data_IF_818277519351
#
_entry.id   IF_818277519351
#
_cell.length_a   1.000
_cell.length_b   1.000
_cell.length_c   1.000
_cell.angle_alpha   90.00
_cell.angle_beta   90.00
_cell.angle_gamma   90.00
#
_symmetry.space_group_name_H-M   'P 1'
#
loop_
_entity.id
_entity.type
_entity.pdbx_description
1 polymer ?
#
# COMPACT_ATOMS: atom_id res chain seq x y z
N UNK A 1 95.61 6.85 0.61
CA UNK A 1 95.65 6.56 -0.78
C UNK A 1 93.54 6.27 -0.70
N UNK A 2 93.02 6.66 -1.47
CA UNK A 2 92.72 6.34 -2.95
C UNK A 2 91.72 5.41 -2.88
N UNK A 3 90.53 5.71 -3.19
CA UNK A 3 89.52 4.90 -4.15
C UNK A 3 88.47 3.81 -3.62
N UNK A 4 88.11 2.86 -3.96
CA UNK A 4 86.23 3.10 -4.86
C UNK A 4 84.81 3.31 -4.01
N UNK A 5 84.51 3.33 -4.20
CA UNK A 5 83.39 4.00 -5.07
C UNK A 5 82.29 2.71 -5.43
N UNK A 6 80.84 2.92 -5.24
CA UNK A 6 80.10 2.28 -5.55
C UNK A 6 78.16 3.12 -5.21
N UNK A 7 77.68 2.86 -6.39
CA UNK A 7 76.11 3.88 -7.00
C UNK A 7 75.02 3.69 -6.08
N UNK A 8 74.77 5.39 -5.78
CA UNK A 8 73.35 5.54 -5.88
C UNK A 8 72.41 4.60 -6.86
N UNK A 9 71.67 3.44 -6.26
CA UNK A 9 70.44 2.72 -6.88
C UNK A 9 68.62 3.01 -6.70
N UNK A 10 68.25 4.05 -7.62
CA UNK A 10 67.00 4.77 -8.07
C UNK A 10 65.87 4.07 -7.35
N UNK A 11 65.34 4.53 -6.06
CA UNK A 11 63.83 3.88 -5.88
C UNK A 11 62.91 4.78 -6.27
N UNK A 12 62.66 4.33 -7.29
CA UNK A 12 61.60 4.69 -8.77
C UNK A 12 60.64 3.71 -8.53
N UNK A 13 61.25 2.35 -8.50
CA UNK A 13 60.83 0.92 -8.73
C UNK A 13 59.93 0.63 -7.74
N UNK A 14 59.39 1.36 -6.32
CA UNK A 14 58.75 0.16 -5.57
C UNK A 14 57.45 1.19 -5.14
N UNK A 15 57.43 2.46 -5.62
CA UNK A 15 56.27 3.04 -5.39
C UNK A 15 55.02 2.68 -6.08
N UNK A 16 55.10 2.16 -7.07
CA UNK A 16 54.11 1.93 -8.79
C UNK A 16 53.94 0.82 -8.42
N UNK A 17 53.93 -0.04 -7.85
CA UNK A 17 53.36 -1.50 -7.49
C UNK A 17 52.07 -1.09 -6.58
N UNK A 18 53.01 -0.62 -5.47
CA UNK A 18 51.87 -0.44 -4.72
C UNK A 18 50.56 0.48 -4.62
N UNK A 19 50.51 1.81 -5.51
CA UNK A 19 50.08 2.63 -6.15
C UNK A 19 48.47 1.40 -7.36
N UNK A 20 49.67 0.91 -8.21
CA UNK A 20 48.46 -0.18 -8.50
C UNK A 20 47.56 -0.92 -7.78
N UNK A 21 48.19 -1.56 -6.98
CA UNK A 21 47.42 -2.66 -5.85
C UNK A 21 46.37 -1.81 -5.04
N UNK A 22 46.49 -0.78 -4.99
CA UNK A 22 45.75 -0.09 -4.16
C UNK A 22 44.80 0.53 -4.87
N UNK A 23 44.79 0.56 -6.09
CA UNK A 23 43.71 1.19 -7.13
C UNK A 23 43.15 -0.34 -7.16
N UNK A 24 43.44 -1.03 -7.38
CA UNK A 24 42.94 -2.51 -8.37
C UNK A 24 42.05 -3.09 -6.67
N UNK A 25 42.13 -2.25 -5.21
CA UNK A 25 41.58 -2.92 -4.48
C UNK A 25 40.25 -2.41 -3.88
N UNK A 26 40.61 -0.52 -4.61
CA UNK A 26 39.52 0.56 -4.59
C UNK A 26 38.37 0.35 -5.17
N UNK A 27 38.36 -0.32 -6.74
CA UNK A 27 38.39 -1.01 -8.00
C UNK A 27 37.18 -1.99 -7.69
N UNK A 28 37.93 -2.83 -6.68
CA UNK A 28 37.32 -4.02 -6.17
C UNK A 28 35.94 -3.71 -4.57
N UNK A 29 35.68 -2.47 -4.25
CA UNK A 29 34.74 -2.40 -3.75
C UNK A 29 33.42 -2.50 -4.14
N UNK A 30 32.80 -3.62 -4.89
CA UNK A 30 31.37 -4.13 -4.91
C UNK A 30 30.92 -3.45 -4.19
N UNK A 31 29.84 -2.37 -4.89
CA UNK A 31 29.08 -1.94 -4.03
C UNK A 31 28.03 -3.16 -3.93
N UNK A 32 28.33 -4.05 -2.45
CA UNK A 32 27.14 -4.87 -1.97
C UNK A 32 25.44 -4.37 -2.27
N UNK A 33 25.01 -3.95 -3.07
CA UNK A 33 23.78 -3.48 -2.82
C UNK A 33 22.90 -4.71 -2.59
N UNK A 34 22.68 -4.71 -1.49
CA UNK A 34 21.81 -5.90 -0.53
C UNK A 34 20.52 -6.04 -1.50
N UNK A 35 20.57 -7.23 -2.64
CA UNK A 35 19.02 -7.31 -3.63
C UNK A 35 18.20 -8.08 -2.06
N UNK A 36 17.66 -7.19 -1.56
CA UNK A 36 16.79 -7.97 -0.20
C UNK A 36 15.67 -8.61 -1.62
N UNK A 37 15.47 -9.77 -1.80
CA UNK A 37 13.69 -10.08 -2.37
C UNK A 37 12.92 -9.64 -1.87
N UNK A 38 12.26 -8.62 -2.78
CA UNK A 38 11.24 -7.76 -2.20
C UNK A 38 10.15 -8.49 -2.97
N UNK A 39 10.04 -9.00 -3.32
CA UNK A 39 8.71 -10.52 -3.55
C UNK A 39 8.99 -11.88 -3.08
N UNK A 40 7.78 -12.61 -2.42
CA UNK A 40 7.78 -14.07 -2.42
C UNK A 40 7.21 -14.54 -3.91
N UNK A 41 7.71 -15.35 -4.41
CA UNK A 41 6.91 -16.02 -5.96
C UNK A 41 6.27 -17.59 -5.51
N UNK A 42 5.31 -17.73 -5.97
CA UNK A 42 5.13 -19.93 -5.65
C UNK A 42 4.17 -19.14 -7.42
N UNK A 43 4.31 -20.50 -8.08
CA UNK A 43 3.58 -20.87 -9.47
C UNK A 43 2.74 -21.89 -8.69
N UNK A 44 1.59 -21.85 -9.62
CA UNK A 44 0.28 -22.15 -9.77
C UNK A 44 -0.40 -21.73 -10.69
N UNK A 45 -1.45 -22.27 -11.29
CA UNK A 45 -2.66 -22.19 -12.36
C UNK A 45 -2.72 -21.21 -12.33
N UNK A 46 -3.29 -20.31 -10.97
CA UNK A 46 -3.87 -19.23 -10.71
C UNK A 46 -2.94 -18.08 -9.36
N UNK A 47 -2.76 -17.24 -9.95
CA UNK A 47 -1.57 -16.60 -8.68
C UNK A 47 -2.19 -15.38 -8.51
N UNK A 48 -2.47 -15.56 -7.23
CA UNK A 48 -2.84 -14.52 -6.51
C UNK A 48 -1.89 -13.10 -6.02
N UNK A 49 -1.70 -12.04 -5.83
CA UNK A 49 -1.52 -10.92 -5.53
C UNK A 49 -1.23 -10.51 -4.00
N UNK A 50 -0.49 -10.51 -3.82
CA UNK A 50 -0.51 -10.21 -1.64
C UNK A 50 0.08 -9.04 -1.53
N UNK A 51 0.08 -8.34 -0.75
CA UNK A 51 0.04 -7.50 -0.25
C UNK A 51 -0.23 -7.39 1.45
N UNK A 52 1.23 -7.38 1.85
CA UNK A 52 2.03 -6.98 3.48
C UNK A 52 2.50 -6.13 4.19
N UNK A 53 2.21 -5.51 5.47
CA UNK A 53 3.37 -4.41 5.81
C UNK A 53 4.69 -5.79 6.73
N UNK A 54 5.12 -5.82 5.86
CA UNK A 54 6.34 -6.80 6.17
C UNK A 54 7.32 -6.09 7.15
N UNK A 55 7.96 -4.85 6.32
CA UNK A 55 8.70 -3.90 7.10
C UNK A 55 7.88 -2.60 7.90
N UNK A 56 8.31 -2.17 8.28
CA UNK A 56 8.07 -0.50 9.41
C UNK A 56 8.21 0.80 8.09
N UNK A 57 7.72 1.55 8.10
CA UNK A 57 8.14 2.88 7.42
C UNK A 57 9.57 3.11 7.78
N UNK A 58 10.80 3.17 6.85
CA UNK A 58 11.71 3.73 7.08
C UNK A 58 11.97 5.05 7.25
N UNK A 59 13.09 5.27 7.69
CA UNK A 59 13.83 6.72 7.84
C UNK A 59 14.29 7.49 6.79
N UNK A 60 14.04 8.88 6.33
CA UNK A 60 14.31 9.77 5.46
C UNK A 60 15.47 9.39 4.40
N UNK A 61 15.55 9.01 3.03
CA UNK A 61 16.01 8.01 1.74
C UNK A 61 15.93 6.33 1.54
N UNK A 62 15.33 5.63 3.14
CA UNK A 62 15.35 4.65 3.16
C UNK A 62 13.94 3.93 3.15
N UNK A 63 13.78 3.28 1.76
CA UNK A 63 12.19 2.57 1.77
C UNK A 63 11.51 2.08 2.86
N UNK A 64 12.11 0.96 3.58
CA UNK A 64 11.86 0.38 4.36
C UNK A 64 12.20 0.35 5.66
N UNK A 65 11.73 -0.14 6.67
CA UNK A 65 12.35 -0.10 8.23
C UNK A 65 12.39 -1.83 8.89
N UNK A 66 12.21 -1.35 9.98
CA UNK A 66 12.35 -2.87 10.89
C UNK A 66 11.16 -3.17 10.28
N UNK A 67 11.78 -5.17 10.57
CA UNK A 67 10.56 -6.00 10.29
C UNK A 67 9.37 -6.24 11.41
N UNK A 68 8.00 -6.29 10.79
CA UNK A 68 6.90 -6.40 11.46
C UNK A 68 7.02 -7.76 11.97
N UNK A 69 6.83 -8.84 13.08
CA UNK A 69 6.29 -9.76 13.67
C UNK A 69 5.17 -10.16 13.55
N UNK A 70 4.53 -9.86 14.11
CA UNK A 70 3.00 -9.78 14.31
C UNK A 70 2.45 -9.23 12.98
N UNK A 71 2.11 -7.66 12.53
CA UNK A 71 1.61 -7.57 11.73
C UNK A 71 2.01 -7.65 10.38
N UNK A 72 3.37 -7.99 10.32
CA UNK A 72 4.09 -8.25 8.94
C UNK A 72 3.79 -9.87 8.19
N UNK A 73 4.65 -10.07 9.50
CA UNK A 73 5.38 -11.57 8.91
C UNK A 73 4.06 -13.01 9.39
N UNK A 74 3.26 -12.58 10.59
CA UNK A 74 2.48 -13.62 11.03
C UNK A 74 1.29 -13.66 9.70
N UNK A 75 1.03 -12.10 8.75
CA UNK A 75 0.30 -12.74 7.95
C UNK A 75 0.48 -12.81 7.04
N UNK A 76 1.72 -12.78 6.66
CA UNK A 76 2.37 -12.88 4.94
C UNK A 76 1.98 -14.76 5.31
N UNK A 77 2.64 -15.15 6.38
CA UNK A 77 2.50 -16.56 6.77
C UNK A 77 0.64 -17.35 6.69
N UNK A 78 0.21 -16.06 7.02
CA UNK A 78 -1.40 -17.01 7.14
C UNK A 78 -1.86 -17.33 5.89
N UNK A 79 -1.59 -16.25 5.09
CA UNK A 79 -1.45 -16.37 3.50
C UNK A 79 -1.11 -17.28 2.63
N UNK A 80 0.10 -17.64 3.03
CA UNK A 80 0.69 -19.10 2.93
C UNK A 80 0.29 -20.49 3.17
N UNK A 81 -0.64 -20.09 4.62
CA UNK A 81 -0.76 -21.02 4.81
C UNK A 81 -2.06 -21.37 4.36
N UNK A 82 -3.27 -20.65 4.20
CA UNK A 82 -4.70 -20.67 3.78
C UNK A 82 -3.98 -21.61 2.37
N UNK A 83 -3.34 -20.72 1.50
CA UNK A 83 -2.79 -21.31 0.15
C UNK A 83 -2.29 -22.71 0.44
N UNK A 84 -1.49 -23.61 1.37
CA UNK A 84 -1.66 -24.78 1.44
C UNK A 84 -2.83 -25.49 1.86
N UNK A 85 -3.73 -24.91 2.59
CA UNK A 85 -5.12 -25.72 3.22
C UNK A 85 -5.58 -26.06 1.76
N UNK A 86 -5.63 -24.93 1.04
CA UNK A 86 -6.87 -24.63 -0.28
C UNK A 86 -6.12 -25.84 -1.17
N UNK A 87 -4.90 -25.69 -1.41
CA UNK A 87 -4.16 -27.08 -2.67
C UNK A 87 -3.87 -28.48 -2.15
N UNK A 88 -4.39 -28.38 -0.78
CA UNK A 88 -4.27 -29.67 0.05
C UNK A 88 -5.97 -30.19 -0.05
N UNK A 89 -6.93 -29.37 -0.18
CA UNK A 89 -8.64 -29.92 0.07
C UNK A 89 -8.91 -30.11 -1.14
N UNK A 90 -9.20 -31.32 -1.44
CA UNK A 90 -9.91 -31.81 -2.29
C UNK A 90 -11.18 -31.60 -3.04
N UNK A 91 -11.84 -30.85 -2.42
CA UNK A 91 -13.42 -30.28 -2.43
C UNK A 91 -13.10 -29.02 -2.79
N UNK A 92 -12.27 -28.32 -2.58
CA UNK A 92 -11.75 -26.37 -2.74
C UNK A 92 -11.37 -26.82 -3.96
N UNK A 93 -11.62 -26.46 -5.52
CA UNK A 93 -9.96 -26.43 -6.77
C UNK A 93 -9.66 -27.26 -6.92
N UNK A 94 -10.49 -28.51 -7.12
CA UNK A 94 -9.86 -29.86 -7.75
C UNK A 94 -9.19 -29.69 -9.13
N UNK A 95 -8.24 -30.10 -8.91
CA UNK A 95 -7.37 -30.06 -10.21
C UNK A 95 -6.50 -28.60 -10.89
N UNK A 96 -6.78 -27.72 -9.71
CA UNK A 96 -6.23 -26.16 -9.86
C UNK A 96 -5.52 -25.95 -9.20
N UNK A 97 -4.03 -25.57 -8.92
CA UNK A 97 -2.94 -25.21 -8.01
C UNK A 97 -3.14 -23.37 -8.26
N UNK A 98 -3.44 -22.91 -6.56
CA UNK A 98 -3.39 -21.64 -6.22
C UNK A 98 -1.71 -21.22 -6.11
N UNK A 99 -0.92 -20.55 -7.13
CA UNK A 99 0.17 -19.66 -6.70
C UNK A 99 0.08 -18.65 -5.78
N UNK A 100 1.40 -17.93 -5.98
CA UNK A 100 1.45 -16.45 -5.17
C UNK A 100 1.77 -15.67 -5.59
N UNK A 101 1.95 -14.09 -5.49
CA UNK A 101 3.33 -13.33 -5.60
C UNK A 101 2.85 -11.87 -4.55
N UNK A 102 3.74 -12.35 -3.84
CA UNK A 102 3.68 -11.38 -1.92
C UNK A 102 4.56 -10.35 -2.53
N UNK A 103 3.73 -8.65 -2.45
CA UNK A 103 5.20 -7.60 -1.80
C UNK A 103 4.75 -7.20 -0.94
N UNK A 104 6.35 -6.55 -0.36
CA UNK A 104 5.92 -5.81 0.86
C UNK A 104 5.68 -3.98 0.50
N UNK A 105 4.45 -3.88 1.40
CA UNK A 105 4.11 -2.44 1.07
C UNK A 105 5.39 -1.30 1.79
N UNK A 106 6.13 -2.21 2.99
CA UNK A 106 6.95 -1.52 3.75
C UNK A 106 5.81 -0.23 4.39
N UNK A 107 4.70 -0.45 4.95
CA UNK A 107 3.85 0.60 5.52
C UNK A 107 3.95 2.04 4.98
N UNK A 108 4.06 1.63 3.37
CA UNK A 108 4.24 3.15 3.21
C UNK A 108 3.34 3.28 2.10
N UNK A 109 2.72 4.10 1.35
CA UNK A 109 1.56 4.24 0.65
C UNK A 109 2.36 4.65 -0.86
N UNK A 110 3.32 5.33 -1.02
CA UNK A 110 3.80 5.60 -1.94
C UNK A 110 4.94 4.33 -2.89
N UNK A 111 5.36 3.66 -1.98
CA UNK A 111 6.34 2.37 -2.19
C UNK A 111 5.29 1.39 -2.37
N UNK A 112 4.27 0.87 -1.55
CA UNK A 112 3.21 0.03 -1.86
C UNK A 112 2.52 0.21 -3.60
N UNK A 113 2.43 1.79 -3.87
CA UNK A 113 1.74 1.89 -5.01
C UNK A 113 2.58 1.58 -6.23
N UNK A 114 4.53 2.09 -5.98
CA UNK A 114 5.21 1.52 -7.19
C UNK A 114 4.69 0.10 -7.01
N UNK A 115 5.13 -1.10 -5.98
CA UNK A 115 5.26 -2.65 -5.86
C UNK A 115 3.96 -3.07 -6.62
N UNK A 116 2.60 -2.17 -6.43
CA UNK A 116 1.22 -2.51 -7.06
C UNK A 116 0.93 -2.56 -8.59
N UNK A 117 2.01 -1.86 -9.38
CA UNK A 117 1.76 -1.72 -10.72
C UNK A 117 2.68 -3.03 -11.48
N UNK A 118 3.31 -3.57 -10.59
CA UNK A 118 4.03 -4.88 -11.00
C UNK A 118 2.55 -6.01 -11.01
N UNK A 119 1.62 -5.49 -10.46
CA UNK A 119 0.45 -6.72 -10.51
C UNK A 119 -0.44 -6.68 -12.05
N UNK A 120 -0.42 -4.82 -12.58
CA UNK A 120 -1.20 -4.94 -13.75
C UNK A 120 0.52 -4.94 -15.13
N UNK A 121 1.39 -4.94 -15.00
CA UNK A 121 2.61 -5.31 -15.76
C UNK A 121 2.33 -6.30 -16.93
N UNK A 122 1.84 -7.71 -16.33
CA UNK A 122 1.09 -8.52 -17.71
C UNK A 122 0.11 -8.39 -18.19
N UNK A 123 -0.74 -7.06 -18.09
CA UNK A 123 -1.77 -6.84 -18.59
C UNK A 123 -1.62 -5.48 -19.55
N UNK A 124 -0.34 -5.08 -19.88
CA UNK A 124 0.00 -4.16 -20.93
C UNK A 124 0.78 -5.00 -21.74
N UNK A 125 0.14 -4.82 -22.85
CA UNK A 125 0.84 -5.83 -24.15
C UNK A 125 1.95 -4.91 -24.01
N UNK A 126 3.32 -5.02 -24.26
CA UNK A 126 4.69 -4.95 -24.53
C UNK A 126 4.61 -4.97 -26.33
N UNK A 127 4.65 -4.26 -26.86
CA UNK A 127 4.94 -4.47 -28.18
C UNK A 127 6.22 -4.38 -28.42
N UNK A 128 6.92 -5.85 -28.60
CA UNK A 128 8.30 -6.25 -28.50
C UNK A 128 9.01 -6.03 -30.48
N UNK A 129 8.17 -5.94 -31.51
CA UNK A 129 8.92 -6.06 -32.78
C UNK A 129 10.20 -4.64 -32.92
N UNK A 130 10.69 -4.28 -32.07
CA UNK A 130 11.36 -2.80 -31.84
C UNK A 130 12.48 -3.12 -31.60
N UNK A 131 12.80 -4.37 -30.22
CA UNK A 131 13.54 -4.87 -29.88
C UNK A 131 14.64 -5.91 -30.36
N UNK A 132 16.02 -5.64 -30.84
CA UNK A 132 16.66 -6.58 -31.20
C UNK A 132 17.80 -6.69 -30.42
N UNK A 133 18.24 -7.91 -30.45
CA UNK A 133 19.59 -8.09 -29.08
C UNK A 133 20.56 -7.98 -30.39
N UNK A 134 21.99 -7.39 -29.20
CA UNK A 134 23.01 -7.42 -30.08
C UNK A 134 23.32 -8.31 -31.10
N UNK A 135 22.93 -9.25 -30.25
CA UNK A 135 23.69 -10.95 -30.87
C UNK A 135 22.74 -10.98 -32.20
N UNK A 136 21.49 -10.42 -32.52
CA UNK A 136 20.71 -10.92 -33.46
C UNK A 136 19.37 -11.46 -33.03
N UNK A 137 19.81 -12.20 -31.57
CA UNK A 137 18.42 -13.52 -30.99
C UNK A 137 17.52 -12.86 -31.34
N UNK A 138 16.27 -13.70 -30.93
CA UNK A 138 14.76 -13.20 -30.36
C UNK A 138 14.65 -12.53 -28.87
N UNK A 139 14.94 -11.54 -28.66
CA UNK A 139 14.53 -11.07 -27.17
C UNK A 139 13.33 -12.18 -26.41
N UNK A 140 14.09 -12.57 -25.47
CA UNK A 140 13.62 -13.03 -24.56
C UNK A 140 12.90 -12.44 -23.44
N UNK A 141 11.67 -12.06 -24.00
CA UNK A 141 10.64 -11.46 -22.74
C UNK A 141 10.14 -12.67 -21.54
N UNK A 142 10.59 -12.51 -20.38
CA UNK A 142 9.55 -13.29 -19.14
C UNK A 142 7.92 -12.25 -19.61
N UNK A 143 6.96 -13.10 -19.57
CA UNK A 143 5.80 -12.35 -19.38
C UNK A 143 5.36 -12.62 -17.96
N UNK A 144 4.90 -11.57 -17.54
CA UNK A 144 4.95 -11.09 -16.62
C UNK A 144 3.66 -12.28 -15.60
N UNK A 145 3.36 -11.95 -14.18
CA UNK A 145 2.79 -13.45 -13.98
C UNK A 145 1.35 -12.23 -14.19
N UNK A 146 0.15 -12.83 -14.70
CA UNK A 146 -1.09 -12.71 -14.90
C UNK A 146 -1.70 -12.67 -12.94
N UNK A 147 -1.81 -11.74 -12.69
CA UNK A 147 -3.06 -11.77 -11.29
C UNK A 147 -4.21 -12.09 -11.24
N UNK A 148 -4.67 -13.00 -10.75
CA UNK A 148 -6.16 -13.18 -10.76
C UNK A 148 -6.74 -12.25 -9.93
N UNK A 149 -6.17 -12.46 -8.82
CA UNK A 149 -6.67 -10.94 -7.62
C UNK A 149 -5.72 -10.73 -6.56
N UNK A 150 -6.17 -9.71 -6.11
CA UNK A 150 -5.19 -9.20 -4.78
C UNK A 150 -5.91 -9.13 -3.57
N UNK A 151 -5.08 -9.86 -2.31
CA UNK A 151 -5.12 -9.78 -0.76
C UNK A 151 -4.26 -8.91 -0.23
N UNK A 152 -4.77 -8.02 0.41
CA UNK A 152 -4.40 -6.55 0.90
C UNK A 152 -5.00 -5.46 0.79
N UNK A 153 -4.47 -4.10 0.69
CA UNK A 153 -3.41 -4.02 1.87
C UNK A 153 -4.05 -4.29 3.09
N UNK A 154 -2.91 -3.79 3.93
CA UNK A 154 -3.65 -3.70 5.33
C UNK A 154 -3.92 -2.04 5.89
N UNK A 155 -3.27 -1.43 5.37
CA UNK A 155 -3.13 0.18 5.68
C UNK A 155 -4.47 0.87 4.56
N UNK A 156 -5.38 1.20 5.42
CA UNK A 156 -6.33 1.99 4.64
C UNK A 156 -5.91 2.54 3.05
N UNK A 157 -5.11 3.77 3.60
CA UNK A 157 -4.26 4.34 2.89
C UNK A 157 -3.91 3.50 1.65
N UNK A 158 -3.42 2.68 1.49
CA UNK A 158 -2.30 2.00 0.68
C UNK A 158 -4.00 1.19 0.16
N UNK A 159 -4.65 0.54 0.62
CA UNK A 159 -5.40 0.02 0.44
C UNK A 159 -6.46 0.62 -1.15
N UNK A 160 -6.61 2.04 -0.54
CA UNK A 160 -7.39 2.99 -1.55
C UNK A 160 -6.57 3.23 -3.00
N UNK A 161 -5.17 3.18 -2.53
CA UNK A 161 -4.32 3.73 -3.61
C UNK A 161 -4.04 2.39 -4.58
N UNK A 162 -4.04 1.11 -4.12
CA UNK A 162 -4.17 0.34 -5.15
C UNK A 162 -5.14 -0.08 -5.63
N UNK A 163 -6.19 -0.20 -4.86
CA UNK A 163 -7.97 -0.49 -5.34
C UNK A 163 -8.15 1.03 -7.32
N UNK A 164 -7.51 2.18 -6.31
CA UNK A 164 -7.32 2.82 -7.66
C UNK A 164 -6.50 2.85 -8.91
N UNK A 165 -5.20 2.19 -8.90
CA UNK A 165 -4.30 1.56 -9.91
C UNK A 165 -5.48 0.49 -10.72
N UNK A 166 -5.80 -0.99 -9.92
CA UNK A 166 -6.34 -2.36 -10.39
C UNK A 166 -7.72 -1.43 -11.16
N UNK A 167 -8.30 -0.23 -10.92
CA UNK A 167 -9.62 0.04 -11.86
C UNK A 167 -8.83 0.69 -13.11
N UNK A 168 -7.43 1.35 -13.15
CA UNK A 168 -7.69 2.38 -14.38
C UNK A 168 -7.18 1.81 -15.13
N UNK A 169 -6.63 0.61 -15.31
CA UNK A 169 -6.17 0.26 -16.50
C UNK A 169 -7.74 -0.75 -17.68
N UNK A 170 -7.95 0.35 -18.49
CA UNK A 170 -8.24 -0.04 -19.72
C UNK A 170 -7.59 -1.21 -20.67
N UNK A 171 -8.21 -2.45 -20.91
CA UNK A 171 -7.29 -3.42 -21.87
C UNK A 171 -8.39 -2.60 -23.27
N UNK A 172 -7.82 -1.80 -23.86
CA UNK A 172 -8.14 -1.65 -25.13
C UNK A 172 -8.44 -2.63 -26.37
N UNK A 173 -8.72 -3.68 -25.87
CA UNK A 173 -9.56 -4.38 -26.71
C UNK A 173 -10.26 -4.00 -27.41
N UNK A 174 -10.61 -3.38 -28.60
CA UNK A 174 -10.91 -3.15 -29.43
C UNK A 174 -11.64 -3.87 -29.93
N UNK A 175 -12.75 -4.76 -29.40
CA UNK A 175 -13.84 -5.76 -29.92
C UNK A 175 -14.56 -5.06 -30.89
N UNK A 176 -14.74 -5.40 -32.02
CA UNK A 176 -15.09 -4.97 -33.24
C UNK A 176 -16.87 -4.34 -32.98
N UNK A 177 -16.57 -2.87 -33.06
CA UNK A 177 -18.00 -1.86 -32.34
C UNK A 177 -19.39 -2.65 -33.23
N UNK A 178 -19.75 -2.60 -32.08
CA UNK A 178 -21.73 -2.73 -32.43
C UNK A 178 -22.53 -2.06 -32.91
N UNK A 179 -22.41 -2.00 -33.92
CA UNK A 179 -23.26 -0.40 -34.54
C UNK A 179 -25.16 -1.00 -33.91
N UNK A 180 -25.77 -0.57 -32.70
CA UNK A 180 -27.15 -0.14 -32.40
C UNK A 180 -27.78 0.31 -33.88
N UNK A 181 -28.96 -0.06 -34.14
CA UNK A 181 -30.07 0.67 -34.56
C UNK A 181 -30.06 1.65 -34.32
N UNK A 182 -30.32 2.71 -35.11
CA UNK A 182 -30.97 4.31 -34.82
C UNK A 182 -32.42 4.50 -34.59
N UNK A 183 -32.78 5.67 -33.19
CA UNK A 183 -34.66 5.60 -33.22
C UNK A 183 -34.24 6.54 -34.27
N UNK A 184 -35.36 6.66 -35.47
CA UNK A 184 -35.56 8.07 -35.96
C UNK A 184 -36.23 9.31 -35.50
N UNK A 185 -35.23 10.10 -35.19
CA UNK A 185 -35.83 11.25 -34.63
C UNK A 185 -35.97 12.91 -35.49
N UNK A 186 -36.88 12.37 -36.62
CA UNK A 186 -37.52 12.86 -37.67
C UNK A 186 -36.52 14.23 -38.62
N UNK A 187 -35.54 14.33 -38.00
CA UNK A 187 -34.22 15.43 -38.93
C UNK A 187 -33.30 15.06 -39.94
N UNK A 188 -33.45 13.66 -40.48
CA UNK A 188 -33.12 13.38 -41.77
C UNK A 188 -31.61 13.01 -41.15
N UNK A 189 -31.06 13.07 -40.32
CA UNK A 189 -29.67 12.25 -39.88
C UNK A 189 -29.69 11.36 -39.07
N UNK A 190 -29.07 9.68 -39.04
CA UNK A 190 -29.13 8.84 -38.37
C UNK A 190 -27.43 9.14 -37.66
N UNK A 191 -28.05 9.57 -36.27
CA UNK A 191 -26.97 9.20 -35.08
C UNK A 191 -26.74 7.93 -34.71
N UNK A 192 -25.29 7.51 -34.72
CA UNK A 192 -24.93 6.31 -34.23
C UNK A 192 -24.74 6.43 -33.21
N UNK A 193 -24.47 5.93 -32.34
CA UNK A 193 -23.83 5.45 -31.10
C UNK A 193 -22.76 4.46 -30.97
N UNK A 194 -21.20 5.31 -30.83
CA UNK A 194 -20.29 4.64 -30.87
C UNK A 194 -20.18 3.99 -29.39
N UNK A 195 -20.49 2.52 -29.42
CA UNK A 195 -20.04 1.99 -27.82
C UNK A 195 -18.77 0.96 -27.96
N UNK A 196 -17.59 1.71 -27.50
CA UNK A 196 -16.33 0.27 -27.58
C UNK A 196 -16.84 -0.36 -26.55
N UNK A 197 -16.55 -1.61 -26.52
CA UNK A 197 -16.92 -2.54 -25.45
C UNK A 197 -15.23 -2.17 -24.75
N UNK A 198 -15.30 -0.96 -24.22
CA UNK A 198 -13.71 -1.32 -23.20
C UNK A 198 -13.79 -2.10 -22.31
N UNK A 199 -12.87 -4.06 -22.36
CA UNK A 199 -13.02 -4.64 -21.25
C UNK A 199 -12.25 -4.07 -19.99
N UNK A 200 -13.02 -3.30 -19.02
CA UNK A 200 -12.39 -2.98 -18.19
C UNK A 200 -11.18 -3.36 -17.34
N UNK A 201 -10.01 -3.40 -16.90
CA UNK A 201 -9.90 -4.38 -16.26
C UNK A 201 -10.56 -4.79 -14.57
N UNK A 202 -10.77 -5.43 -14.28
CA UNK A 202 -11.54 -6.16 -12.77
C UNK A 202 -10.45 -7.27 -12.03
N UNK A 203 -9.33 -6.79 -11.42
CA UNK A 203 -8.88 -7.05 -10.54
C UNK A 203 -9.49 -7.28 -9.18
N UNK A 204 -9.95 -8.35 -8.45
CA UNK A 204 -10.67 -8.12 -7.12
C UNK A 204 -9.37 -7.58 -6.30
N UNK A 205 -9.85 -6.80 -5.38
CA UNK A 205 -9.27 -6.96 -3.92
C UNK A 205 -9.98 -6.80 -2.92
N UNK A 206 -9.29 -7.96 -1.93
CA UNK A 206 -9.77 -8.55 -0.68
C UNK A 206 -8.84 -7.75 0.38
N UNK A 207 -9.33 -6.52 1.04
CA UNK A 207 -8.19 -6.34 2.11
C UNK A 207 -8.23 -7.62 3.66
N UNK A 208 -7.88 -7.51 4.37
CA UNK A 208 -7.92 -8.40 5.26
C UNK A 208 -7.80 -7.16 6.68
N UNK A 209 -7.40 -6.36 6.73
CA UNK A 209 -7.47 -4.37 7.98
C UNK A 209 -7.76 -3.89 7.56
N UNK A 210 -7.80 -2.93 6.31
CA UNK A 210 -8.40 -1.65 6.38
C UNK A 210 -9.76 -1.14 5.94
N UNK A 211 -9.81 -0.90 7.46
CA UNK A 211 -11.31 -0.45 8.00
C UNK A 211 -11.60 1.20 7.72
N UNK A 212 -11.14 2.18 6.89
CA UNK A 212 -11.62 3.51 6.19
C UNK A 212 -12.72 3.12 5.95
N UNK A 213 -13.53 4.47 6.30
CA UNK A 213 -15.39 4.12 5.84
C UNK A 213 -15.39 4.50 4.27
N UNK A 214 -14.39 4.71 4.01
CA UNK A 214 -14.77 5.51 2.18
C UNK A 214 -14.71 4.04 0.91
N UNK A 215 -13.54 3.19 1.70
CA UNK A 215 -13.82 2.17 1.14
C UNK A 215 -15.12 1.04 1.11
N UNK A 216 -16.34 1.45 1.90
CA UNK A 216 -17.28 0.98 1.77
C UNK A 216 -18.37 2.03 0.38
N UNK A 217 -17.53 2.96 -0.08
CA UNK A 217 -18.42 3.21 -1.95
C UNK A 217 -18.20 2.48 -2.86
N UNK A 218 -19.14 1.83 -3.38
CA UNK A 218 -19.32 0.74 -4.49
C UNK A 218 -19.46 1.78 -5.47
N UNK A 219 -19.28 2.62 -5.56
CA UNK A 219 -19.63 3.62 -6.96
C UNK A 219 -17.97 4.02 -7.48
N UNK A 220 -16.94 3.87 -6.35
CA UNK A 220 -15.70 4.43 -6.29
C UNK A 220 -15.08 3.23 -6.63
N UNK A 221 -15.42 2.42 -5.54
CA UNK A 221 -14.39 1.35 -5.32
C UNK A 221 -15.20 -0.45 -5.51
N UNK A 222 -15.82 -0.58 -7.13
CA UNK A 222 -16.38 -1.48 -7.26
C UNK A 222 -15.51 -2.78 -7.35
N UNK A 223 -14.54 -3.08 -7.02
CA UNK A 223 -13.93 -4.06 -7.12
C UNK A 223 -12.79 -4.69 -5.81
N UNK A 224 -13.09 -3.23 -4.77
CA UNK A 224 -12.75 -3.66 -3.23
C UNK A 224 -13.89 -4.42 -2.46
N UNK A 225 -13.35 -5.09 -1.64
CA UNK A 225 -14.33 -6.03 -0.56
C UNK A 225 -13.11 -6.10 0.85
N UNK A 226 -13.93 -6.59 1.73
CA UNK A 226 -12.59 -6.69 2.65
C UNK A 226 -13.11 -7.51 4.11
N UNK A 227 -12.71 -8.27 4.54
CA UNK A 227 -13.45 -9.45 5.81
C UNK A 227 -13.77 -8.23 6.87
N UNK A 228 -13.20 -7.30 6.98
CA UNK A 228 -13.30 -6.55 8.44
C UNK A 228 -14.17 -5.06 7.82
N UNK A 229 -15.03 -5.14 9.71
CA UNK A 229 -16.11 -3.60 9.06
C UNK A 229 -15.79 -2.42 9.28
N UNK A 230 -16.05 -1.47 8.46
CA UNK A 230 -16.05 0.27 8.57
C UNK A 230 -15.85 0.60 10.10
N UNK A 231 -14.61 1.14 10.00
CA UNK A 231 -14.63 2.74 11.28
C UNK A 231 -15.88 2.96 11.71
N UNK A 232 -17.14 3.41 11.06
CA UNK A 232 -18.63 3.56 11.20
C UNK A 232 -18.69 3.19 12.57
N UNK A 233 -18.96 1.82 12.24
CA UNK A 233 -19.57 0.58 13.36
C UNK A 233 -18.66 1.33 14.87
N UNK A 234 -17.19 1.58 14.50
CA UNK A 234 -16.29 1.61 15.87
C UNK A 234 -16.68 3.45 16.43
N UNK A 235 -16.83 3.98 15.42
CA UNK A 235 -17.04 5.18 15.67
C UNK A 235 -18.42 5.35 16.72
N UNK A 236 -19.41 4.45 16.08
CA UNK A 236 -20.77 4.48 16.69
C UNK A 236 -21.02 3.84 18.42
N UNK A 237 -20.34 2.83 18.42
CA UNK A 237 -19.44 1.77 19.33
C UNK A 237 -19.24 3.19 20.26
N UNK A 238 -18.32 4.02 19.83
CA UNK A 238 -17.47 5.15 21.16
C UNK A 238 -18.53 5.94 21.24
N UNK A 239 -19.45 6.36 20.76
CA UNK A 239 -20.65 7.17 20.69
C UNK A 239 -22.04 7.17 22.13
N UNK A 240 -21.66 5.53 21.69
CA UNK A 240 -22.84 4.85 22.52
C UNK A 240 -22.04 4.83 24.01
N UNK A 241 -20.45 4.29 23.76
CA UNK A 241 -20.10 4.44 25.23
C UNK A 241 -20.24 6.08 25.73
N UNK A 242 -19.93 7.15 25.04
CA UNK A 242 -19.40 8.64 25.46
C UNK A 242 -20.91 8.79 26.00
N UNK A 243 -22.12 8.39 25.55
CA UNK A 243 -23.22 8.29 26.16
C UNK A 243 -24.00 8.07 26.73
N UNK A 244 -23.60 6.68 27.36
CA UNK A 244 -23.66 5.41 28.33
C UNK A 244 -22.86 6.22 29.99
N UNK A 245 -21.88 6.62 29.48
CA UNK A 245 -20.76 7.19 30.75
C UNK A 245 -21.13 8.87 31.06
N UNK A 246 -22.02 9.49 29.91
CA UNK A 246 -22.51 10.80 30.58
C UNK A 246 -21.38 11.49 30.19
N UNK A 247 -20.57 11.36 29.43
CA UNK A 247 -19.34 12.15 29.08
C UNK A 247 -19.84 13.45 28.36
N UNK A 248 -20.00 14.42 28.76
CA UNK A 248 -20.61 15.94 28.28
C UNK A 248 -19.20 16.77 27.43
N UNK A 249 -18.07 16.18 27.61
CA UNK A 249 -17.27 17.09 27.03
C UNK A 249 -15.71 15.64 26.29
N UNK A 250 -15.28 15.33 25.25
CA UNK A 250 -14.18 14.74 25.29
C UNK A 250 -13.56 15.29 23.96
N UNK A 251 -11.69 15.41 24.03
CA UNK A 251 -10.81 15.66 23.13
C UNK A 251 -10.84 14.30 21.82
N UNK A 252 -10.63 14.67 21.02
CA UNK A 252 -10.48 13.29 20.21
C UNK A 252 -9.37 14.03 19.40
N UNK A 253 -8.77 12.66 19.11
CA UNK A 253 -6.70 12.01 18.47
C UNK A 253 -7.11 11.54 17.61
N UNK A 254 -6.68 12.26 16.00
CA UNK A 254 -6.51 11.64 14.83
C UNK A 254 -5.38 10.98 14.41
N UNK A 255 -4.58 9.78 13.76
CA UNK A 255 -3.61 9.34 12.84
C UNK A 255 -4.30 10.44 11.58
N UNK A 256 -2.81 10.80 11.08
CA UNK A 256 -2.72 11.53 9.89
C UNK A 256 -3.41 10.66 8.74
N UNK A 257 -4.41 10.76 7.97
CA UNK A 257 -4.72 10.25 6.91
C UNK A 257 -5.77 9.30 6.83
N UNK A 258 -6.40 8.96 5.81
CA UNK A 258 -7.54 8.10 5.57
C UNK A 258 -8.23 6.79 6.63
N UNK A 259 -7.11 6.76 7.91
CA UNK A 259 -8.27 5.39 8.79
C UNK A 259 -8.23 7.01 9.75
N UNK A 260 -7.13 7.65 10.78
CA UNK A 260 -7.34 8.39 12.05
C UNK A 260 -8.50 9.74 11.71
N UNK A 261 -8.37 10.24 10.74
CA UNK A 261 -9.19 11.26 10.29
C UNK A 261 -10.82 11.25 9.65
N UNK A 262 -10.91 10.17 9.15
CA UNK A 262 -11.67 9.85 8.70
C UNK A 262 -12.46 8.69 10.02
N UNK A 263 -11.97 8.25 10.59
CA UNK A 263 -12.96 7.74 11.93
C UNK A 263 -13.34 8.83 12.73
N UNK A 264 -12.44 9.86 13.29
CA UNK A 264 -12.76 11.18 14.09
C UNK A 264 -14.15 11.79 13.42
N UNK A 265 -13.65 11.99 11.67
CA UNK A 265 -14.95 12.31 11.61
C UNK A 265 -16.37 11.62 11.55
N UNK A 266 -16.02 10.53 11.36
CA UNK A 266 -17.49 9.72 11.73
C UNK A 266 -17.77 9.74 13.16
N UNK A 267 -16.99 9.89 14.14
CA UNK A 267 -17.76 10.14 15.41
C UNK A 267 -18.05 11.57 15.60
N UNK A 268 -17.49 12.01 15.05
CA UNK A 268 -17.76 13.62 15.12
C UNK A 268 -19.60 14.03 14.36
N UNK A 269 -19.62 13.44 13.59
CA UNK A 269 -20.89 13.26 12.63
C UNK A 269 -21.99 12.57 13.61
N UNK A 270 -21.49 11.18 14.51
CA UNK A 270 -22.84 10.88 14.45
C UNK A 270 -22.71 11.44 16.13
N UNK A 271 -21.88 12.02 16.68
CA UNK A 271 -22.13 13.02 17.75
C UNK A 271 -23.27 14.16 17.73
N UNK A 272 -22.98 14.57 16.44
CA UNK A 272 -23.77 16.20 16.12
C UNK A 272 -25.09 15.32 15.98
N UNK A 273 -25.27 13.98 15.33
CA UNK A 273 -26.59 13.85 14.65
C UNK A 273 -27.32 13.53 16.31
N UNK A 274 -26.83 12.97 17.25
CA UNK A 274 -27.72 12.63 18.78
C UNK A 274 -27.86 13.84 19.16
N UNK A 275 -27.19 14.75 19.29
CA UNK A 275 -27.27 16.37 20.25
C UNK A 275 -28.36 16.90 19.25
N UNK A 276 -28.62 16.67 17.81
CA UNK A 276 -29.94 17.02 17.26
C UNK A 276 -31.38 16.47 17.40
N UNK A 277 -31.33 15.09 17.82
CA UNK A 277 -32.38 13.97 17.91
C UNK A 277 -32.84 14.12 19.23
N UNK A 278 -32.55 14.45 20.02
CA UNK A 278 -32.23 13.92 21.56
C UNK A 278 -33.29 15.47 22.02
N UNK A 279 -33.80 16.40 21.46
CA UNK A 279 -33.75 18.14 21.48
C UNK A 279 -33.19 18.81 22.72
N UNK A 280 -32.18 18.07 23.18
CA UNK A 280 -31.57 18.76 24.33
C UNK A 280 -30.90 20.37 24.30
N UNK A 281 -31.29 20.91 25.06
CA UNK A 281 -30.38 22.37 24.92
C UNK A 281 -28.87 22.16 25.02
N UNK A 282 -29.06 22.97 23.78
CA UNK A 282 -27.26 23.28 23.55
C UNK A 282 -26.04 23.02 24.60
N UNK A 283 -25.59 22.23 24.54
CA UNK A 283 -24.07 21.74 25.46
C UNK A 283 -23.80 20.42 25.66
N UNK A 284 -24.27 19.04 25.42
CA UNK A 284 -24.49 18.08 25.77
C UNK A 284 -22.91 17.31 25.04
N UNK A 285 -22.91 17.39 24.05
CA UNK A 285 -20.58 16.71 23.63
C UNK A 285 -20.36 18.08 22.65
N UNK A 286 -19.07 18.45 23.36
CA UNK A 286 -18.20 19.24 22.74
C UNK A 286 -17.11 18.74 22.04
N UNK A 287 -17.01 18.64 21.29
CA UNK A 287 -15.72 17.53 19.97
C UNK A 287 -14.48 18.80 20.33
N UNK A 288 -13.63 19.01 20.82
CA UNK A 288 -12.17 19.33 19.92
C UNK A 288 -11.15 18.27 19.10
N UNK A 289 -10.86 18.54 17.81
CA UNK A 289 -10.10 17.37 17.39
C UNK A 289 -8.83 17.99 17.18
N UNK A 290 -7.67 17.13 16.97
CA UNK A 290 -6.32 17.35 17.14
C UNK A 290 -5.81 16.26 15.99
N UNK A 291 -4.85 16.65 15.23
CA UNK A 291 -4.10 15.23 14.71
C UNK A 291 -2.98 15.19 14.73
N UNK A 292 -2.61 13.81 15.44
CA UNK A 292 -1.03 13.57 15.87
C UNK A 292 -0.04 13.89 15.35
N UNK A 293 0.55 13.84 14.29
CA UNK A 293 1.52 13.95 13.34
C UNK A 293 1.77 15.59 13.76
N UNK A 294 0.66 16.55 13.81
CA UNK A 294 0.96 17.98 13.85
C UNK A 294 1.13 18.28 15.11
N UNK A 295 1.11 17.73 16.37
CA UNK A 295 0.83 17.73 17.56
C UNK A 295 2.50 18.06 18.23
N UNK A 296 2.56 19.21 18.61
CA UNK A 296 4.11 19.92 19.47
C UNK A 296 3.91 19.15 20.65
N UNK A 297 4.88 19.39 21.99
CA UNK A 297 5.07 19.06 22.86
C UNK A 297 4.37 19.83 24.09
N UNK A 298 4.12 21.47 23.60
CA UNK A 298 2.98 21.86 24.07
C UNK A 298 1.43 21.86 23.66
N UNK A 299 1.25 21.28 22.41
CA UNK A 299 -0.44 20.66 22.23
C UNK A 299 -0.75 19.64 22.95
N UNK A 300 0.46 18.53 23.05
CA UNK A 300 0.33 17.51 24.93
C UNK A 300 0.06 18.37 25.83
N UNK A 301 0.49 19.15 26.21
CA UNK A 301 -0.40 19.89 27.36
C UNK A 301 -1.37 20.66 26.76
N UNK A 302 -1.93 21.32 25.68
CA UNK A 302 -3.18 21.66 25.52
C UNK A 302 -4.28 20.42 25.40
N UNK A 303 -4.08 19.23 25.08
CA UNK A 303 -4.66 18.31 25.69
C UNK A 303 -4.93 18.05 27.18
N UNK A 304 -3.80 17.80 27.87
CA UNK A 304 -4.02 18.09 29.33
C UNK A 304 -4.25 19.38 29.99
N UNK A 305 -4.75 20.29 29.12
CA UNK A 305 -5.27 21.45 30.08
C UNK A 305 -6.13 22.10 29.80
N UNK A 306 -7.17 21.18 28.07
CA UNK A 306 -8.42 21.45 28.15
C UNK A 306 -9.18 20.96 29.58
N UNK A 307 -10.25 21.36 29.61
CA UNK A 307 -11.24 21.37 30.75
C UNK A 307 -12.20 19.94 30.71
N UNK A 308 -11.43 18.74 29.38
CA UNK A 308 -11.99 17.57 29.30
C UNK A 308 -11.10 16.37 30.05
N UNK A 309 -12.43 16.23 31.11
CA UNK A 309 -11.87 14.84 31.73
C UNK A 309 -11.16 13.68 31.04
N UNK A 310 -11.90 13.45 29.89
CA UNK A 310 -11.33 12.44 29.09
C UNK A 310 -10.76 12.73 27.57
N UNK A 311 -9.92 11.59 26.48
CA UNK A 311 -9.66 12.01 25.33
C UNK A 311 -9.44 10.68 24.39
N UNK A 312 -10.24 11.00 23.05
CA UNK A 312 -10.41 9.28 22.83
C UNK A 312 -9.51 9.60 21.44
N UNK A 313 -9.42 8.21 21.00
CA UNK A 313 -8.02 8.13 19.98
C UNK A 313 -8.38 7.03 18.91
N UNK A 314 -8.71 7.77 17.86
CA UNK A 314 -8.85 6.49 16.33
C UNK A 314 -7.37 7.18 15.84
N UNK A 315 -5.99 6.06 16.51
CA UNK A 315 -4.89 5.86 16.08
C UNK A 315 -4.06 4.85 15.53
N UNK A 316 -2.78 4.76 15.25
CA UNK A 316 -2.36 3.72 14.47
C UNK A 316 -1.66 3.72 15.79
N UNK A 317 -1.04 2.34 15.68
CA UNK A 317 -0.54 1.26 16.53
C UNK A 317 0.70 2.16 17.18
N UNK A 318 1.81 2.34 15.96
CA UNK A 318 2.83 3.18 16.52
C UNK A 318 2.69 4.52 16.81
N UNK A 319 1.79 5.56 16.54
CA UNK A 319 1.59 6.64 17.05
C UNK A 319 1.66 7.34 18.04
N UNK A 320 0.45 6.61 19.35
CA UNK A 320 0.28 6.45 20.43
C UNK A 320 1.37 6.38 21.35
N UNK A 321 2.12 5.27 21.13
CA UNK A 321 3.12 4.86 22.25
C UNK A 321 4.12 5.88 22.25
N UNK A 322 4.68 6.46 20.98
CA UNK A 322 5.56 7.48 21.12
C UNK A 322 5.13 8.85 21.62
N UNK A 323 4.17 9.35 21.87
CA UNK A 323 3.61 10.52 22.25
C UNK A 323 3.45 10.86 23.80
N UNK A 324 2.23 10.02 24.15
CA UNK A 324 2.10 9.52 25.47
C UNK A 324 2.67 8.97 26.64
N UNK A 325 4.02 8.13 26.67
CA UNK A 325 5.39 8.82 27.10
C UNK A 325 5.96 9.54 27.65
N UNK A 326 6.06 10.71 26.90
CA UNK A 326 6.37 12.31 27.49
C UNK A 326 5.77 12.96 28.48
#
# INVERSE_FOLDING_TARGET
MVYEGKRLVSCHGFFLLTAKFCWILTVMQRTHGQEYAHSIRLDGDIILGGLFPVHAKGDRGVPCGELKKEKGIHRLEAMLYAIDQINKDPDLLANITLGVRILDTCSRDTYALEQSLTFVQALIEKDGSDVKCANGDPPIFTKPDKISGVIGAAASSVSIMVANILRLFKANHVEAARLSPSEDHGSGYKVAHFEVPVKKLKIPQISYASTAPELSDNTRYDFFSRVVPPDSYQAQAMVDIVTALGWNYVSTLASEGNYGESGVEAFTQISREIVVNEKLTQGLMGTGSETLMKLSEEEVKVIKAGNCGWSLGIVKYKEFGLKMKK
#
